data_IF_777296388592
#
_entry.id   IF_777296388592
#
_cell.length_a   1.000
_cell.length_b   1.000
_cell.length_c   1.000
_cell.angle_alpha   90.00
_cell.angle_beta   90.00
_cell.angle_gamma   90.00
#
_symmetry.space_group_name_H-M   'P 1'
#
loop_
_entity.id
_entity.type
_entity.pdbx_description
1 polymer ?
#
# COMPACT_ATOMS: atom_id res chain seq x y z
N UNK A 1 7.41 13.89 13.06
CA UNK A 1 5.98 13.77 13.92
C UNK A 1 6.99 13.41 15.37
N UNK A 2 6.45 13.88 16.78
CA UNK A 2 6.99 13.64 17.94
C UNK A 2 6.87 12.25 18.19
N UNK A 3 7.65 11.40 18.61
CA UNK A 3 7.56 9.81 18.55
C UNK A 3 6.32 9.07 19.31
N UNK A 4 5.69 8.23 18.31
CA UNK A 4 4.52 8.10 19.27
C UNK A 4 4.92 7.25 20.72
N UNK A 5 3.95 7.15 21.58
CA UNK A 5 4.48 6.68 23.43
C UNK A 5 3.65 5.51 23.74
N UNK A 6 2.50 5.16 22.92
CA UNK A 6 1.45 4.64 23.42
C UNK A 6 1.10 4.03 21.79
N UNK A 7 0.26 2.59 21.86
CA UNK A 7 -1.07 2.40 20.75
C UNK A 7 -2.25 3.59 21.31
N UNK A 8 -2.25 3.81 22.34
CA UNK A 8 -3.81 4.33 22.43
C UNK A 8 -3.53 6.11 22.12
N UNK A 9 -2.38 6.37 21.62
CA UNK A 9 -2.19 7.76 20.57
C UNK A 9 -2.16 7.32 19.45
N UNK A 10 -1.63 6.23 19.07
CA UNK A 10 -1.64 5.71 17.67
C UNK A 10 -3.26 5.54 16.88
N UNK A 11 -4.25 5.20 17.89
CA UNK A 11 -5.46 5.03 17.67
C UNK A 11 -6.02 6.28 17.47
N UNK A 12 -5.73 7.66 18.66
CA UNK A 12 -6.37 8.89 18.58
C UNK A 12 -6.25 9.56 17.39
N UNK A 13 -4.97 9.16 16.79
CA UNK A 13 -4.37 9.93 15.49
C UNK A 13 -5.44 8.93 14.59
N UNK A 14 -5.66 7.59 14.36
CA UNK A 14 -6.16 7.16 13.23
C UNK A 14 -7.92 7.80 13.64
N UNK A 15 -8.71 7.85 14.44
CA UNK A 15 -9.56 7.93 14.69
C UNK A 15 -10.18 9.93 13.99
N UNK A 16 -8.96 10.92 14.31
CA UNK A 16 -9.08 11.99 13.69
C UNK A 16 -8.39 12.21 12.18
N UNK A 17 -9.54 11.64 11.11
CA UNK A 17 -8.70 11.74 9.80
C UNK A 17 -9.62 12.58 9.14
N UNK A 18 -8.49 13.72 8.07
CA UNK A 18 -9.23 14.92 7.30
C UNK A 18 -10.25 13.75 6.14
N UNK A 19 -11.23 14.50 5.69
CA UNK A 19 -11.74 14.57 4.36
C UNK A 19 -11.28 14.78 3.05
N UNK A 20 -11.51 13.99 1.86
CA UNK A 20 -10.91 14.65 0.52
C UNK A 20 -11.65 16.05 0.58
N UNK A 21 -10.99 17.38 -0.40
CA UNK A 21 -11.99 18.59 -0.69
C UNK A 21 -12.59 18.00 -2.20
N UNK A 22 -13.80 18.41 -1.72
CA UNK A 22 -15.04 17.92 -2.48
C UNK A 22 -15.22 19.24 -3.17
N UNK A 23 -14.83 20.93 -3.43
CA UNK A 23 -14.93 21.61 -4.18
C UNK A 23 -13.97 21.20 -5.11
N UNK A 24 -12.69 21.03 -5.49
CA UNK A 24 -11.90 20.45 -6.01
C UNK A 24 -12.42 19.53 -6.96
N UNK A 25 -12.87 18.51 -6.14
CA UNK A 25 -13.25 17.18 -6.98
C UNK A 25 -14.59 17.77 -7.83
N UNK A 26 -15.05 18.23 -7.43
CA UNK A 26 -16.15 19.31 -8.77
C UNK A 26 -16.05 19.71 -9.72
N UNK A 27 -15.06 20.44 -9.11
CA UNK A 27 -14.69 21.33 -10.04
C UNK A 27 -13.63 20.45 -11.46
N UNK A 28 -13.43 19.36 -11.14
CA UNK A 28 -12.64 18.52 -11.99
C UNK A 28 -13.79 17.74 -12.44
N UNK A 29 -15.00 17.32 -12.09
CA UNK A 29 -16.57 17.12 -12.89
C UNK A 29 -16.54 17.46 -13.80
N UNK A 30 -16.75 18.66 -13.49
CA UNK A 30 -17.56 20.20 -14.09
C UNK A 30 -16.82 20.26 -15.79
N UNK A 31 -15.09 20.20 -15.30
CA UNK A 31 -13.96 20.39 -16.62
C UNK A 31 -14.92 19.42 -17.80
N UNK A 32 -14.72 18.14 -16.76
CA UNK A 32 -14.55 16.77 -17.85
C UNK A 32 -16.06 16.82 -18.22
N UNK A 33 -16.97 17.03 -18.09
CA UNK A 33 -18.11 17.35 -19.23
C UNK A 33 -18.46 18.48 -20.17
N UNK A 34 -17.28 18.82 -20.40
CA UNK A 34 -16.68 19.98 -21.23
C UNK A 34 -15.99 19.57 -22.15
N UNK A 35 -15.58 18.73 -22.18
CA UNK A 35 -14.08 18.60 -23.03
C UNK A 35 -15.00 17.52 -23.91
N UNK A 36 -13.97 17.33 -24.93
CA UNK A 36 -14.84 17.13 -26.26
C UNK A 36 -14.63 15.62 -26.42
N UNK A 37 -15.13 15.19 -25.94
CA UNK A 37 -15.83 13.73 -25.49
C UNK A 37 -17.29 13.19 -24.91
N UNK A 38 -18.14 12.02 -25.58
CA UNK A 38 -19.09 11.82 -24.83
C UNK A 38 -18.98 11.99 -23.33
N UNK A 39 -19.42 11.88 -22.32
CA UNK A 39 -19.92 12.26 -21.22
C UNK A 39 -19.48 10.50 -20.52
N UNK A 40 -18.58 10.49 -19.67
CA UNK A 40 -17.46 9.62 -19.26
C UNK A 40 -17.10 8.40 -20.03
N UNK A 41 -16.69 8.87 -21.26
CA UNK A 41 -16.19 7.91 -22.26
C UNK A 41 -14.70 7.28 -21.87
N UNK A 42 -14.31 7.83 -21.30
CA UNK A 42 -12.95 7.71 -20.80
C UNK A 42 -13.06 6.88 -19.00
N UNK A 43 -14.19 6.84 -18.67
CA UNK A 43 -14.38 5.67 -17.41
C UNK A 43 -13.80 5.77 -16.12
N UNK A 44 -12.71 5.19 -15.82
CA UNK A 44 -12.31 4.90 -14.23
C UNK A 44 -10.68 6.53 -14.52
N UNK A 45 -10.63 6.65 -15.67
CA UNK A 45 -9.57 7.80 -15.80
C UNK A 45 -10.16 9.01 -15.45
N UNK A 46 -11.29 9.20 -15.31
CA UNK A 46 -11.76 10.70 -15.08
C UNK A 46 -12.56 10.69 -13.93
N UNK A 47 -12.46 9.56 -13.14
CA UNK A 47 -12.69 9.36 -11.77
C UNK A 47 -11.41 9.37 -10.97
N UNK A 48 -10.25 8.94 -11.51
CA UNK A 48 -9.07 9.05 -10.69
C UNK A 48 -8.35 10.67 -10.68
N UNK A 49 -9.00 11.55 -11.56
CA UNK A 49 -8.40 13.19 -11.53
C UNK A 49 -9.67 13.33 -10.33
N UNK A 50 -10.57 13.11 -10.15
CA UNK A 50 -11.63 13.54 -9.56
C UNK A 50 -10.69 13.51 -7.62
N UNK A 51 -10.20 12.30 -7.91
CA UNK A 51 -10.03 11.30 -6.48
C UNK A 51 -8.60 12.48 -6.33
N UNK A 52 -7.81 12.61 -7.15
CA UNK A 52 -6.45 13.30 -7.22
C UNK A 52 -6.99 14.47 -6.82
N UNK A 53 -7.38 15.38 -7.39
CA UNK A 53 -8.38 16.91 -6.85
C UNK A 53 -8.35 17.02 -5.65
N UNK A 54 -9.17 15.74 -5.03
CA UNK A 54 -10.07 15.71 -3.92
C UNK A 54 -8.70 15.86 -2.86
N UNK A 55 -8.18 14.84 -3.19
CA UNK A 55 -6.85 14.19 -2.00
C UNK A 55 -5.64 15.55 -1.85
N UNK A 56 -5.44 16.79 -3.38
CA UNK A 56 -4.64 17.35 -3.26
C UNK A 56 -5.19 18.18 -3.02
N UNK A 57 -6.63 18.37 -2.89
CA UNK A 57 -7.53 19.89 -2.51
C UNK A 57 -6.82 21.13 -3.78
N UNK A 58 -6.55 20.33 -4.92
CA UNK A 58 -6.83 21.39 -5.83
C UNK A 58 -6.77 21.19 -7.20
N UNK A 59 -7.37 22.07 -8.17
CA UNK A 59 -7.84 21.93 -9.51
C UNK A 59 -6.91 22.51 -10.39
N UNK A 60 -6.34 22.57 -11.58
CA UNK A 60 -6.28 21.19 -11.95
C UNK A 60 -4.95 20.86 -10.71
N UNK A 61 -5.32 19.44 -10.32
CA UNK A 61 -4.07 18.03 -9.81
C UNK A 61 -2.89 18.16 -10.32
N UNK A 62 -1.78 17.66 -9.68
CA UNK A 62 -0.80 17.88 -10.34
C UNK A 62 -0.13 16.39 -9.87
N UNK A 63 1.29 15.79 -10.66
CA UNK A 63 2.16 14.57 -10.59
C UNK A 63 3.33 14.98 -10.49
N UNK A 64 4.21 16.41 -10.28
CA UNK A 64 5.26 16.92 -10.02
C UNK A 64 6.12 16.05 -9.11
N UNK A 65 5.57 15.79 -7.93
CA UNK A 65 6.47 15.27 -6.49
C UNK A 65 5.66 14.29 -6.39
N UNK A 66 6.06 12.87 -7.23
CA UNK A 66 5.49 11.38 -7.11
C UNK A 66 6.59 10.92 -6.30
N UNK A 67 6.52 10.39 -5.23
CA UNK A 67 7.38 9.18 -4.14
C UNK A 67 7.08 7.71 -4.54
N UNK A 68 8.01 7.36 -4.58
CA UNK A 68 8.36 5.83 -4.13
C UNK A 68 8.88 5.65 -2.87
N UNK A 69 7.88 5.00 -1.77
CA UNK A 69 8.42 4.51 -0.60
C UNK A 69 8.67 3.04 -0.77
N UNK A 70 9.63 2.01 -0.51
CA UNK A 70 9.99 0.75 -0.58
C UNK A 70 10.59 0.58 1.31
N UNK A 71 9.50 -0.20 1.55
CA UNK A 71 10.29 -0.36 3.36
C UNK A 71 10.54 -2.01 3.44
N UNK A 72 12.17 -1.79 3.76
CA UNK A 72 12.65 -3.06 3.83
C UNK A 72 13.01 -3.53 5.17
N UNK A 73 12.21 -4.92 5.52
CA UNK A 73 12.33 -5.33 6.36
C UNK A 73 12.79 -7.06 6.69
N UNK A 74 13.28 -7.66 7.90
CA UNK A 74 13.76 -9.05 7.96
C UNK A 74 12.25 -9.69 8.95
N UNK A 75 12.24 -11.14 8.55
CA UNK A 75 11.49 -11.57 9.51
C UNK A 75 11.36 -13.19 10.11
N UNK A 76 11.39 -13.36 11.17
CA UNK A 76 11.83 -14.33 12.46
C UNK A 76 11.20 -15.71 11.80
N UNK A 77 9.66 -15.44 11.56
CA UNK A 77 8.94 -16.33 10.36
C UNK A 77 9.77 -17.30 9.32
N UNK A 78 10.85 -16.74 8.84
CA UNK A 78 11.37 -17.26 7.66
C UNK A 78 12.50 -18.71 8.26
N UNK A 79 12.57 -18.60 10.01
CA UNK A 79 12.83 -19.78 10.37
C UNK A 79 11.88 -20.91 10.37
N UNK A 80 10.58 -21.00 9.61
CA UNK A 80 10.06 -22.04 9.34
C UNK A 80 10.10 -22.48 8.16
N UNK A 81 10.86 -22.21 7.15
CA UNK A 81 10.87 -22.15 5.67
C UNK A 81 9.82 -21.99 4.72
N UNK A 82 8.63 -20.63 5.45
CA UNK A 82 7.82 -20.46 4.70
C UNK A 82 8.58 -19.83 3.29
N UNK A 83 9.94 -19.32 3.35
CA UNK A 83 10.10 -18.79 1.72
C UNK A 83 11.12 -19.52 0.89
N UNK A 84 11.32 -19.29 -0.01
CA UNK A 84 12.38 -20.28 -1.28
C UNK A 84 13.41 -19.34 -1.11
N UNK A 85 13.69 -18.35 -0.93
CA UNK A 85 15.22 -17.83 -0.08
C UNK A 85 15.11 -17.16 1.08
N UNK A 86 16.90 -16.88 1.56
CA UNK A 86 17.29 -17.40 2.74
C UNK A 86 16.56 -15.44 3.07
N UNK A 87 17.13 -15.46 4.31
CA UNK A 87 16.77 -13.66 4.48
C UNK A 87 17.66 -12.94 4.18
N UNK A 88 18.82 -12.97 4.32
CA UNK A 88 19.91 -12.85 3.37
C UNK A 88 19.37 -11.69 2.56
N UNK A 89 18.97 -12.21 1.37
CA UNK A 89 18.35 -11.99 0.23
C UNK A 89 17.98 -10.42 0.73
N UNK A 90 16.81 -9.90 1.61
CA UNK A 90 15.97 -8.78 1.49
C UNK A 90 17.26 -7.24 1.68
N UNK A 91 18.25 -7.93 2.48
CA UNK A 91 19.99 -6.83 2.40
C UNK A 91 20.34 -6.48 1.19
N UNK A 92 20.73 -7.60 0.49
CA UNK A 92 20.84 -7.67 -0.63
C UNK A 92 20.60 -7.04 -1.75
N UNK A 93 18.92 -7.30 -1.52
CA UNK A 93 18.02 -6.59 -2.58
C UNK A 93 18.38 -4.62 -2.28
N UNK A 94 18.29 -4.33 -0.89
CA UNK A 94 18.48 -3.09 -0.26
C UNK A 94 19.55 -2.49 -1.12
N UNK A 95 20.83 -3.05 -1.07
CA UNK A 95 21.96 -2.74 -2.01
C UNK A 95 22.02 -2.85 -3.39
N UNK A 96 21.47 -3.61 -4.05
CA UNK A 96 20.80 -3.72 -4.92
C UNK A 96 20.00 -2.86 -5.55
N UNK A 97 19.15 -1.86 -5.08
CA UNK A 97 18.24 -0.87 -4.38
C UNK A 97 19.23 0.55 -5.17
N UNK A 98 20.15 0.36 -3.72
CA UNK A 98 21.08 1.69 -4.21
C UNK A 98 22.06 1.52 -4.95
N UNK A 99 21.88 0.48 -6.12
CA UNK A 99 22.95 0.12 -7.09
C UNK A 99 22.14 0.69 -8.46
N UNK A 100 20.90 0.56 -8.28
CA UNK A 100 19.94 1.09 -9.53
C UNK A 100 19.41 -0.43 -10.58
N UNK A 101 20.15 -1.19 -9.55
CA UNK A 101 19.51 -2.72 -10.87
C UNK A 101 18.36 -3.54 -10.70
N UNK A 102 17.73 -3.03 -9.51
CA UNK A 102 16.18 -3.39 -9.30
C UNK A 102 15.14 -3.19 -10.52
N UNK A 103 13.87 -4.01 -10.51
CA UNK A 103 12.89 -3.84 -11.49
C UNK A 103 12.13 -2.19 -10.76
N UNK A 104 12.15 -1.62 -9.82
CA UNK A 104 11.76 -0.69 -9.68
C UNK A 104 12.47 0.73 -9.64
N UNK A 105 13.75 0.57 -10.03
CA UNK A 105 14.43 1.49 -10.06
C UNK A 105 14.28 2.14 -11.37
N UNK A 106 14.21 1.30 -12.10
CA UNK A 106 13.23 1.04 -14.38
C UNK A 106 12.24 2.03 -14.03
N UNK A 107 11.38 1.26 -13.55
CA UNK A 107 10.04 1.66 -13.38
C UNK A 107 9.50 2.94 -12.49
N UNK A 108 10.52 3.29 -11.82
CA UNK A 108 10.43 4.92 -10.67
C UNK A 108 10.49 5.59 -11.96
N UNK A 109 12.03 5.42 -12.52
CA UNK A 109 12.21 6.32 -14.00
C UNK A 109 11.33 6.32 -15.01
N UNK A 110 10.99 5.55 -15.44
CA UNK A 110 9.70 5.65 -16.65
C UNK A 110 8.96 6.15 -16.02
N UNK A 111 8.04 6.33 -14.65
CA UNK A 111 6.96 6.83 -13.93
C UNK A 111 7.17 8.57 -13.81
N UNK A 112 8.37 8.85 -13.96
CA UNK A 112 8.95 10.28 -13.58
C UNK A 112 8.65 10.15 -11.77
N UNK A 113 9.38 9.43 -11.13
CA UNK A 113 8.93 9.20 -9.75
C UNK A 113 10.25 8.80 -8.86
N UNK A 114 10.37 9.49 -7.61
CA UNK A 114 11.91 9.62 -7.33
C UNK A 114 11.47 8.25 -6.42
N UNK A 115 12.46 7.62 -6.23
CA UNK A 115 12.59 6.29 -5.39
C UNK A 115 13.21 6.47 -3.94
N UNK A 116 12.88 6.30 -2.87
CA UNK A 116 13.27 5.85 -1.45
C UNK A 116 13.11 4.68 -0.83
N UNK A 117 14.34 3.56 -0.70
CA UNK A 117 14.35 2.60 -0.11
C UNK A 117 14.64 3.17 1.46
N UNK A 118 13.79 2.66 2.50
CA UNK A 118 13.36 2.28 4.01
C UNK A 118 14.17 1.00 4.45
N UNK A 119 15.79 1.12 5.10
CA UNK A 119 15.67 -0.35 5.87
C UNK A 119 14.94 -0.36 7.02
N UNK A 120 14.38 -1.52 7.62
CA UNK A 120 13.79 -1.01 9.11
C UNK A 120 14.84 -2.24 9.90
N UNK A 121 15.98 -1.88 10.29
CA UNK A 121 17.00 -2.60 11.05
C UNK A 121 16.92 -4.48 10.82
N UNK A 122 17.45 -4.44 9.65
CA UNK A 122 17.92 -5.48 8.71
C UNK A 122 18.39 -6.26 9.12
N UNK A 123 19.63 -6.08 10.49
CA UNK A 123 20.16 -6.83 11.36
C UNK A 123 19.42 -7.56 12.87
N UNK A 124 17.97 -7.58 12.90
CA UNK A 124 17.08 -7.39 13.94
C UNK A 124 16.17 -8.02 13.13
N UNK A 125 15.67 -9.15 12.93
CA UNK A 125 14.29 -9.67 12.49
C UNK A 125 13.53 -9.93 13.12
N UNK A 126 12.45 -9.47 13.01
CA UNK A 126 10.86 -9.75 13.84
C UNK A 126 11.11 -10.71 14.72
N UNK A 127 10.18 -11.21 16.09
CA UNK A 127 9.92 -12.41 16.32
C UNK A 127 9.50 -13.07 15.71
N UNK A 128 9.65 -15.11 15.52
CA UNK A 128 8.92 -16.04 15.23
C UNK A 128 7.53 -15.56 15.92
N UNK A 129 6.21 -15.20 15.14
CA UNK A 129 5.09 -14.82 15.55
C UNK A 129 4.20 -16.18 16.24
N UNK A 130 4.77 -17.55 15.15
CA UNK A 130 3.94 -18.71 16.28
C UNK A 130 4.36 -19.20 17.48
N UNK A 131 5.66 -18.13 17.66
CA UNK A 131 5.96 -18.50 19.52
C UNK A 131 5.51 -17.19 20.13
N UNK A 132 5.82 -16.10 19.88
CA UNK A 132 5.58 -14.87 20.81
C UNK A 132 5.24 -13.76 19.74
N UNK A 133 4.79 -12.39 20.10
CA UNK A 133 4.57 -11.22 19.41
C UNK A 133 5.46 -11.16 18.54
N UNK A 134 5.09 -10.50 16.93
CA UNK A 134 6.43 -10.40 16.09
C UNK A 134 7.12 -9.01 16.22
N UNK A 135 6.52 -8.46 16.83
CA UNK A 135 6.83 -6.63 17.44
C UNK A 135 6.98 -6.68 18.70
N UNK A 136 6.84 -6.48 20.03
CA UNK A 136 6.95 -5.52 21.25
C UNK A 136 6.21 -3.99 21.15
N UNK A 137 5.65 -3.81 21.83
CA UNK A 137 4.96 -2.27 21.56
C UNK A 137 6.01 -1.34 20.93
N UNK A 138 7.22 -1.32 21.87
CA UNK A 138 8.13 0.14 21.23
C UNK A 138 8.55 -0.63 19.67
N UNK A 139 8.60 -1.45 19.41
CA UNK A 139 9.02 -2.07 18.29
C UNK A 139 8.20 -1.43 16.83
N UNK A 140 6.80 -1.87 17.24
CA UNK A 140 5.64 -1.47 16.39
C UNK A 140 5.85 0.00 16.29
N UNK A 141 5.48 0.85 17.41
CA UNK A 141 5.48 2.42 17.65
C UNK A 141 6.55 2.85 16.77
N UNK A 142 7.90 2.41 16.94
CA UNK A 142 8.87 2.62 16.11
C UNK A 142 8.78 2.49 14.35
N UNK A 143 8.44 1.87 14.15
CA UNK A 143 8.69 1.46 12.74
C UNK A 143 7.22 2.17 12.09
N UNK A 144 5.93 2.35 13.02
CA UNK A 144 4.99 3.05 12.56
C UNK A 144 5.27 4.88 12.43
N UNK A 145 6.23 5.03 13.00
CA UNK A 145 7.09 6.68 13.10
C UNK A 145 7.76 6.43 12.13
N UNK A 146 8.55 5.56 11.78
CA UNK A 146 9.29 5.78 10.66
C UNK A 146 8.96 5.90 9.57
N UNK A 147 7.88 4.96 9.45
CA UNK A 147 6.67 5.18 8.47
C UNK A 147 6.01 6.45 7.98
N UNK A 148 5.84 7.16 9.00
CA UNK A 148 4.93 8.45 8.90
C UNK A 148 6.04 9.43 8.65
N UNK A 149 7.06 9.39 9.39
CA UNK A 149 8.35 10.42 9.05
C UNK A 149 8.62 10.61 7.28
N UNK A 150 8.86 9.05 7.46
CA UNK A 150 9.48 9.12 5.41
C UNK A 150 8.32 9.93 4.59
N UNK A 151 6.95 10.44 4.72
CA UNK A 151 6.16 10.87 3.93
C UNK A 151 6.26 12.46 4.03
N UNK A 152 6.99 12.95 3.22
CA UNK A 152 7.42 14.78 2.73
C UNK A 152 6.20 15.00 2.55
N UNK A 153 5.93 16.01 3.31
CA UNK A 153 4.83 17.04 3.21
C UNK A 153 4.19 17.93 1.58
N UNK A 154 4.97 17.95 0.72
CA UNK A 154 4.63 18.00 -0.29
C UNK A 154 5.03 17.34 -1.55
N UNK A 155 4.73 15.76 -1.22
CA UNK A 155 4.43 15.11 -2.28
C UNK A 155 2.87 14.95 -2.64
N UNK A 156 2.63 14.93 -4.25
CA UNK A 156 2.09 15.31 -5.00
C UNK A 156 1.01 13.44 -5.04
N UNK A 157 1.92 12.62 -4.76
CA UNK A 157 1.40 11.27 -4.77
C UNK A 157 2.31 10.64 -3.96
N UNK A 158 1.92 9.10 -3.26
CA UNK A 158 2.84 8.14 -2.77
C UNK A 158 2.47 7.05 -3.17
N UNK A 159 3.72 6.40 -3.70
CA UNK A 159 3.21 4.93 -4.01
C UNK A 159 3.89 4.36 -2.89
N UNK A 160 3.77 3.18 -2.51
CA UNK A 160 3.83 2.11 -1.01
C UNK A 160 4.26 0.64 -1.16
N UNK A 161 5.36 0.40 -1.32
CA UNK A 161 5.91 -0.76 -1.32
C UNK A 161 6.82 -1.30 -0.46
N UNK A 162 7.13 -2.42 -0.41
CA UNK A 162 7.73 -3.33 0.50
C UNK A 162 9.14 -4.20 0.36
N UNK A 163 9.83 -4.92 0.42
CA UNK A 163 10.91 -5.74 0.51
C UNK A 163 11.23 -6.44 1.78
N UNK A 164 10.43 -7.94 1.69
CA UNK A 164 10.96 -8.69 2.76
C UNK A 164 10.64 -9.75 2.25
N UNK A 165 11.77 -10.75 2.63
CA UNK A 165 11.51 -12.39 3.07
C UNK A 165 11.25 -12.94 3.60
N UNK A 166 9.55 -14.01 3.54
CA UNK A 166 9.12 -13.83 4.68
C UNK A 166 7.70 -13.38 4.95
N UNK A 167 7.66 -12.13 4.27
CA UNK A 167 6.78 -10.84 4.46
C UNK A 167 5.25 -11.41 4.43
N UNK A 168 5.27 -12.33 2.80
CA UNK A 168 3.71 -12.32 2.41
C UNK A 168 3.18 -13.34 3.16
N UNK A 169 3.79 -14.27 4.05
CA UNK A 169 3.29 -15.53 5.26
C UNK A 169 3.04 -14.43 6.41
N UNK A 170 3.84 -13.21 6.64
CA UNK A 170 3.35 -12.00 7.78
C UNK A 170 1.91 -11.18 7.20
N UNK A 171 1.64 -11.00 5.99
CA UNK A 171 0.60 -10.53 5.37
C UNK A 171 -0.62 -10.94 5.56
N UNK A 172 -0.19 -12.48 5.11
CA UNK A 172 -1.44 -13.53 5.26
C UNK A 172 -1.87 -13.74 6.59
N UNK A 173 -0.61 -13.86 7.36
CA UNK A 173 -1.51 -14.15 8.65
C UNK A 173 -2.37 -12.58 9.82
N UNK A 174 -1.79 -11.84 9.08
CA UNK A 174 -2.15 -10.02 9.38
C UNK A 174 -3.43 -10.23 8.92
N UNK A 175 -3.90 -10.71 7.48
CA UNK A 175 -4.61 -10.59 6.91
C UNK A 175 -6.20 -11.70 7.65
N UNK A 176 -5.57 -12.96 7.68
CA UNK A 176 -6.70 -13.76 8.52
C UNK A 176 -7.31 -13.05 9.82
N UNK A 177 -5.89 -12.68 11.01
CA UNK A 177 -6.21 -11.98 12.20
C UNK A 177 -7.13 -10.86 11.70
N UNK A 178 -7.67 -10.39 10.58
CA UNK A 178 -8.33 -8.99 10.57
C UNK A 178 -9.83 -9.45 10.11
N UNK A 179 -9.79 -10.39 9.72
CA UNK A 179 -10.65 -10.61 8.18
C UNK A 179 -11.70 -12.20 8.73
N UNK A 180 -10.61 -12.77 9.91
CA UNK A 180 -11.39 -14.16 9.67
C UNK A 180 -10.47 -15.38 8.99
N UNK A 181 -11.07 -16.21 8.48
CA UNK A 181 -10.27 -17.36 7.86
C UNK A 181 -9.14 -18.03 8.31
N UNK A 182 -8.21 -18.85 7.42
CA UNK A 182 -7.06 -19.59 7.98
C UNK A 182 -5.89 -19.32 7.03
N UNK A 183 -5.09 -20.41 7.19
CA UNK A 183 -3.89 -20.40 6.11
C UNK A 183 -4.17 -21.29 4.87
N UNK A 184 -5.35 -21.82 4.63
CA UNK A 184 -5.54 -22.11 3.39
C UNK A 184 -5.90 -21.15 2.70
N UNK A 185 -7.39 -20.46 3.84
CA UNK A 185 -7.29 -18.91 2.62
C UNK A 185 -6.76 -18.39 2.56
N UNK A 186 -5.65 -17.52 3.25
CA UNK A 186 -5.11 -16.17 3.12
C UNK A 186 -3.39 -17.32 2.49
N UNK A 187 -3.14 -18.20 2.69
CA UNK A 187 -1.42 -18.70 2.02
C UNK A 187 -1.28 -18.28 0.78
N UNK A 188 -0.43 -17.76 0.16
CA UNK A 188 -0.01 -18.21 -1.82
C UNK A 188 1.16 -18.15 -2.02
N UNK A 189 1.91 -18.67 -2.76
CA UNK A 189 3.22 -19.12 -3.07
C UNK A 189 3.97 -18.12 -3.31
N UNK A 190 4.06 -16.71 -2.94
CA UNK A 190 4.64 -15.88 -3.15
C UNK A 190 5.61 -15.70 -3.39
N UNK A 191 7.18 -16.03 -3.24
CA UNK A 191 8.32 -15.89 -4.07
C UNK A 191 8.57 -17.40 -5.07
N UNK A 192 7.54 -18.61 -4.68
CA UNK A 192 7.39 -19.65 -5.77
C UNK A 192 8.33 -21.06 -4.66
N UNK A 193 7.57 -21.14 -3.62
CA UNK A 193 7.90 -21.98 -2.90
C UNK A 193 6.90 -23.03 -3.53
N UNK A 194 7.55 -24.56 -3.35
CA UNK A 194 7.13 -25.55 -3.77
C UNK A 194 5.53 -26.20 -2.44
N UNK A 195 4.87 -27.54 -2.89
CA UNK A 195 3.78 -27.65 -1.98
C UNK A 195 4.55 -27.89 -0.80
N UNK A 196 5.22 -28.73 -0.45
CA UNK A 196 5.86 -28.40 1.25
C UNK A 196 6.03 -26.97 1.42
N UNK A 197 6.31 -26.21 0.90
CA UNK A 197 6.49 -25.08 2.00
C UNK A 197 4.89 -24.14 1.76
N UNK A 198 4.47 -24.27 1.00
CA UNK A 198 2.80 -23.79 1.18
C UNK A 198 2.02 -24.34 2.08
N UNK A 199 2.48 -25.84 2.31
CA UNK A 199 1.56 -26.30 3.82
C UNK A 199 2.30 -26.01 5.33
N UNK A 200 3.93 -25.47 5.00
CA UNK A 200 4.42 -25.05 5.96
C UNK A 200 3.70 -23.88 6.02
N UNK A 201 3.66 -23.12 5.22
CA UNK A 201 3.32 -21.39 5.89
C UNK A 201 1.58 -21.19 6.03
N UNK A 202 1.14 -22.45 5.70
CA UNK A 202 -0.75 -22.45 6.27
C UNK A 202 -1.02 -23.54 7.61
N UNK A 203 0.27 -23.73 8.27
CA UNK A 203 0.28 -24.79 9.53
C UNK A 203 1.03 -22.75 10.22
N UNK A 204 2.04 -22.46 9.97
CA UNK A 204 2.37 -21.11 10.66
C UNK A 204 1.79 -20.17 10.73
N UNK A 205 0.43 -19.56 9.55
CA UNK A 205 -0.55 -18.49 9.88
C UNK A 205 -1.49 -19.16 11.22
N UNK A 206 -2.00 -20.64 10.77
CA UNK A 206 -2.94 -21.13 11.69
C UNK A 206 -2.25 -21.34 13.31
N UNK A 207 -1.04 -21.67 13.34
CA UNK A 207 -0.61 -22.07 14.74
C UNK A 207 -0.39 -20.72 15.57
N UNK A 208 -0.38 -19.38 14.49
CA UNK A 208 -0.33 -18.20 14.79
C UNK A 208 -1.77 -17.38 15.34
N UNK A 209 -2.88 -17.79 14.57
CA UNK A 209 -4.07 -17.43 14.89
C UNK A 209 -4.27 -18.32 16.16
N UNK A 210 -4.01 -19.16 16.57
CA UNK A 210 -4.62 -20.14 17.34
C UNK A 210 -3.48 -19.22 19.08
N UNK A 211 -2.28 -19.54 18.80
CA UNK A 211 -1.31 -18.46 19.51
C UNK A 211 -1.73 -16.40 19.97
N UNK A 212 -2.29 -15.96 18.93
CA UNK A 212 -2.49 -15.12 19.70
C UNK A 212 -4.26 -14.64 19.36
N UNK A 213 -5.50 -15.32 19.69
CA UNK A 213 -6.61 -15.39 19.39
C UNK A 213 -7.19 -14.48 20.73
N UNK A 214 -6.91 -14.13 21.82
CA UNK A 214 -7.02 -13.22 22.76
C UNK A 214 -6.72 -11.91 22.13
N UNK A 215 -5.97 -11.13 20.96
CA UNK A 215 -5.51 -10.03 20.56
C UNK A 215 -6.48 -9.32 19.14
N UNK A 216 -7.42 -10.48 18.44
CA UNK A 216 -7.10 -10.70 17.09
C UNK A 216 -8.50 -9.88 17.04
N UNK A 217 -9.31 -9.64 17.93
CA UNK A 217 -10.46 -8.10 17.81
C UNK A 217 -9.77 -7.11 18.08
N UNK A 218 -8.06 -6.93 18.05
CA UNK A 218 -7.78 -5.32 18.51
C UNK A 218 -6.71 -5.07 16.92
N UNK A 219 -7.20 -4.35 15.61
CA UNK A 219 -6.40 -4.29 14.92
C UNK A 219 -5.30 -4.03 14.46
N UNK A 220 -4.89 -3.05 15.46
CA UNK A 220 -3.24 -2.55 16.00
C UNK A 220 -2.36 -3.60 16.73
N UNK A 221 -2.74 -4.37 17.79
CA UNK A 221 -2.57 -5.09 18.48
C UNK A 221 -2.42 -6.86 17.67
N UNK A 222 -3.07 -6.84 16.88
CA UNK A 222 -3.13 -7.65 15.16
C UNK A 222 -1.61 -7.08 14.36
N UNK A 223 -1.65 -6.19 14.06
CA UNK A 223 -0.80 -5.97 13.44
C UNK A 223 0.73 -5.63 14.26
N UNK A 224 0.87 -5.37 15.32
CA UNK A 224 2.15 -5.91 16.35
C UNK A 224 2.48 -7.11 16.65
N UNK A 225 1.92 -7.79 16.78
CA UNK A 225 1.48 -9.08 16.86
C UNK A 225 2.35 -10.25 15.59
N UNK A 226 1.25 -10.27 14.73
CA UNK A 226 1.34 -10.68 13.37
C UNK A 226 2.32 -10.09 12.14
N UNK A 227 2.48 -8.75 12.03
CA UNK A 227 2.87 -8.13 11.16
C UNK A 227 4.60 -8.26 11.04
N UNK A 228 5.02 -6.99 10.53
CA UNK A 228 6.51 -6.95 10.10
C UNK A 228 7.00 -5.32 10.60
N UNK A 229 7.87 -5.14 10.34
CA UNK A 229 9.01 -3.59 10.76
C UNK A 229 8.44 -2.79 9.25
N UNK A 230 8.40 -3.58 8.71
CA UNK A 230 8.46 -3.10 7.07
C UNK A 230 6.32 -2.40 6.84
N UNK A 231 5.49 -3.60 7.22
CA UNK A 231 4.04 -3.92 7.48
C UNK A 231 3.54 -2.22 8.25
N UNK A 232 4.38 -1.98 9.06
CA UNK A 232 3.54 -1.29 10.39
C UNK A 232 4.39 0.34 9.54
N UNK A 233 5.50 -0.02 8.88
CA UNK A 233 5.94 1.42 8.10
C UNK A 233 5.06 1.83 7.41
N UNK A 234 4.80 0.58 6.29
CA UNK A 234 3.45 1.81 5.64
C UNK A 234 2.16 1.67 5.99
N UNK A 235 1.47 0.89 7.46
CA UNK A 235 0.71 1.59 7.93
C UNK A 235 0.96 3.11 8.77
N UNK A 236 1.93 3.32 8.80
CA UNK A 236 2.53 4.74 9.25
C UNK A 236 2.79 5.33 8.24
N UNK A 237 2.99 5.05 6.99
CA UNK A 237 3.43 6.18 6.01
C UNK A 237 1.74 6.26 5.15
N UNK A 238 1.20 5.66 5.59
CA UNK A 238 -0.74 5.62 4.79
C UNK A 238 -1.56 6.52 6.04
N UNK A 239 -1.25 6.35 6.79
CA UNK A 239 -2.19 7.48 8.24
C UNK A 239 -0.97 8.82 7.89
N UNK A 240 0.06 8.76 7.39
CA UNK A 240 0.65 10.21 7.40
C UNK A 240 0.08 10.55 6.09
N UNK A 241 -0.04 10.42 5.02
CA UNK A 241 -0.43 10.62 3.91
C UNK A 241 -1.48 11.20 3.66
N UNK A 242 -3.06 10.31 4.78
CA UNK A 242 -3.89 10.81 4.85
C UNK A 242 -4.48 11.75 6.01
N UNK A 243 -3.32 12.34 6.56
CA UNK A 243 -3.84 13.71 7.69
C UNK A 243 -3.04 14.63 6.88
N UNK A 244 -2.25 14.34 6.12
CA UNK A 244 -1.08 15.25 5.06
C UNK A 244 -2.28 15.71 3.83
N UNK A 245 -3.67 15.02 3.59
CA UNK A 245 -4.29 15.23 2.40
C UNK A 245 -3.32 14.95 1.11
N UNK A 246 -2.57 13.51 0.80
CA UNK A 246 -1.64 12.87 0.20
C UNK A 246 -2.54 11.23 -0.55
N UNK A 247 -2.83 11.71 -1.58
CA UNK A 247 -2.94 10.63 -2.28
C UNK A 247 -2.08 9.68 -2.41
N UNK A 248 -2.37 8.29 -2.02
CA UNK A 248 -1.66 7.06 -2.10
C UNK A 248 -2.10 5.63 -3.07
N UNK A 249 -0.86 5.61 -3.41
CA UNK A 249 -1.10 4.12 -4.58
C UNK A 249 -0.65 2.87 -3.52
N UNK A 250 -1.43 1.92 -3.41
CA UNK A 250 -0.79 0.48 -2.64
C UNK A 250 -0.39 -0.07 -3.59
N UNK A 251 0.78 -0.52 -3.75
CA UNK A 251 1.04 -1.86 -4.55
C UNK A 251 0.49 -3.09 -4.65
N UNK A 252 0.85 -3.82 -4.16
CA UNK A 252 0.67 -5.63 -4.49
C UNK A 252 0.06 -5.80 -2.79
N UNK A 253 -0.22 -7.16 -2.45
CA UNK A 253 -0.73 -7.65 -1.42
C UNK A 253 -0.27 -7.39 -0.24
N UNK A 254 1.37 -7.48 -0.04
CA UNK A 254 2.19 -6.93 1.37
C UNK A 254 1.33 -5.34 2.29
N UNK A 255 1.54 -4.74 0.99
CA UNK A 255 1.33 -3.56 1.03
C UNK A 255 0.11 -3.36 1.01
N UNK A 256 -1.08 -3.61 0.55
CA UNK A 256 -2.38 -3.43 1.29
C UNK A 256 -2.86 -4.47 2.29
N UNK A 257 -2.14 -5.34 2.71
CA UNK A 257 -2.21 -6.23 4.42
C UNK A 257 -1.83 -5.32 5.27
N UNK A 258 -1.41 -4.46 4.89
CA UNK A 258 -0.28 -3.56 5.49
C UNK A 258 -0.60 -2.24 5.80
N UNK A 259 -2.10 -1.76 5.38
CA UNK A 259 -2.73 -0.39 5.71
C UNK A 259 -4.05 -0.93 5.65
N UNK A 260 -4.64 -2.46 5.93
CA UNK A 260 -6.09 -3.16 6.46
C UNK A 260 -6.34 -2.52 7.83
N UNK A 261 -5.08 -2.93 8.63
CA UNK A 261 -5.39 -1.87 10.26
C UNK A 261 -6.62 -1.00 10.19
N UNK A 262 -5.94 0.12 9.60
CA UNK A 262 -6.57 0.84 9.65
C UNK A 262 -7.87 1.46 9.25
N UNK A 263 -8.67 0.40 7.79
CA UNK A 263 -9.62 0.23 7.58
C UNK A 263 -10.78 -0.43 8.35
N UNK A 264 -9.76 -1.50 9.51
CA UNK A 264 -10.51 -1.85 10.75
C UNK A 264 -10.96 -1.02 11.60
N UNK A 265 -9.88 -0.35 12.25
CA UNK A 265 -10.61 1.25 12.85
C UNK A 265 -11.26 2.24 12.43
N UNK A 266 -11.05 2.40 11.07
CA UNK A 266 -12.38 3.30 10.90
C UNK A 266 -12.56 3.06 9.24
N UNK A 267 -13.92 3.06 9.17
CA UNK A 267 -13.94 2.85 7.34
C UNK A 267 -13.94 3.59 6.51
N UNK A 268 -13.52 4.78 6.60
CA UNK A 268 -13.28 5.62 5.65
C UNK A 268 -11.79 5.43 6.04
N UNK A 269 -11.03 5.26 6.52
CA UNK A 269 -9.25 5.31 6.42
C UNK A 269 -8.55 5.42 5.28
N UNK A 270 -9.21 4.34 4.45
CA UNK A 270 -8.29 4.31 3.07
C UNK A 270 -9.24 4.87 2.00
N UNK A 271 -9.85 5.93 2.31
CA UNK A 271 -10.39 6.58 0.61
C UNK A 271 -9.80 7.46 -0.04
N UNK A 272 -8.65 7.49 0.40
CA UNK A 272 -7.11 8.60 0.09
C UNK A 272 -6.58 7.26 -0.63
N UNK A 273 -6.86 6.56 -0.53
CA UNK A 273 -5.95 4.80 -0.99
C UNK A 273 -7.06 4.70 -2.53
N UNK A 274 -5.21 3.94 -3.23
CA UNK A 274 -5.91 3.17 -4.25
C UNK A 274 -5.22 2.27 -4.49
N UNK A 275 -5.89 0.89 -5.21
CA UNK A 275 -4.79 -0.43 -5.37
C UNK A 275 -3.83 0.02 -7.13
N UNK A 276 -2.87 -0.17 -7.12
CA UNK A 276 -2.04 0.10 -8.33
C UNK A 276 -2.11 -1.26 -8.87
N UNK A 277 -2.79 -2.58 -8.20
CA UNK A 277 -2.36 -3.47 -9.26
C UNK A 277 -3.46 -4.62 -8.33
N UNK A 278 -3.62 -5.46 -9.09
CA UNK A 278 -4.02 -7.00 -8.42
C UNK A 278 -2.97 -8.00 -8.49
N UNK A 279 -2.31 -8.52 -7.83
CA UNK A 279 -1.01 -9.44 -7.56
C UNK A 279 -1.88 -10.52 -8.10
N UNK A 280 -0.92 -11.77 -8.75
CA UNK A 280 -1.13 -12.62 -8.65
C UNK A 280 -1.12 -13.89 -7.41
N UNK A 281 -0.67 -13.01 -6.12
CA UNK A 281 -1.12 -13.72 -4.92
C UNK A 281 -2.77 -13.98 -4.94
N UNK A 282 -2.61 -15.57 -4.19
CA UNK A 282 -4.38 -15.84 -4.61
C UNK A 282 -5.12 -15.06 -3.69
N UNK A 283 -4.96 -14.79 -2.21
CA UNK A 283 -5.50 -13.99 -1.49
C UNK A 283 -5.78 -12.54 -1.61
N UNK A 284 -5.21 -12.14 -2.84
CA UNK A 284 -5.34 -10.23 -2.61
C UNK A 284 -6.37 -10.00 -3.35
N UNK A 285 -6.61 -10.38 -4.43
CA UNK A 285 -8.45 -10.11 -5.09
C UNK A 285 -9.78 -9.78 -3.63
N UNK A 286 -9.45 -10.98 -2.40
CA UNK A 286 -10.13 -11.01 -1.69
C UNK A 286 -9.63 -10.07 -0.77
N UNK A 287 -8.64 -9.73 -0.62
CA UNK A 287 -7.83 -9.17 0.49
C UNK A 287 -9.25 -7.26 -0.02
N UNK A 288 -8.64 -7.00 -0.97
CA UNK A 288 -9.25 -5.47 -1.52
C UNK A 288 -10.08 -5.49 -1.87
N UNK A 289 -11.33 -6.85 -2.21
CA UNK A 289 -12.79 -6.97 -1.44
C UNK A 289 -13.01 -6.67 -0.13
N UNK A 290 -12.44 -7.11 0.76
CA UNK A 290 -12.38 -6.65 2.32
C UNK A 290 -12.25 -5.15 2.69
N UNK A 291 -11.53 -4.72 1.55
CA UNK A 291 -10.61 -2.76 1.86
C UNK A 291 -12.03 -1.94 0.82
N UNK A 292 -12.86 -2.94 0.16
CA UNK A 292 -13.50 -2.24 -0.82
C UNK A 292 -12.69 -1.39 -2.07
N UNK A 293 -11.23 -2.09 -2.28
CA UNK A 293 -10.48 -1.48 -3.19
C UNK A 293 -10.41 -1.74 -4.42
N UNK A 294 -10.22 -1.01 -5.64
CA UNK A 294 -10.60 -1.61 -7.17
C UNK A 294 -8.59 -1.16 -7.46
N UNK A 295 -8.65 -2.50 -8.01
CA UNK A 295 -7.36 -2.27 -8.48
C UNK A 295 -7.35 -1.91 -10.15
N UNK A 296 -6.03 -0.60 -10.46
CA UNK A 296 -5.83 -0.51 -11.29
C UNK A 296 -6.04 -1.21 -12.89
N UNK A 297 -4.62 -1.82 -12.00
CA UNK A 297 -4.10 -2.87 -13.16
C UNK A 297 -4.40 -4.53 -12.82
N UNK A 298 -4.14 -5.51 -14.04
CA UNK A 298 -4.70 -6.56 -14.53
C UNK A 298 -3.21 -7.59 -14.89
N UNK A 299 -2.00 -7.26 -14.53
CA UNK A 299 -0.59 -7.71 -15.31
C UNK A 299 -0.09 -9.57 -14.55
N UNK A 300 -0.34 -9.55 -13.46
CA UNK A 300 -0.11 -11.27 -13.33
C UNK A 300 1.23 -10.66 -12.28
N UNK A 301 1.30 -9.43 -12.02
CA UNK A 301 2.62 -9.16 -11.19
C UNK A 301 2.41 -9.83 -9.93
N UNK A 302 3.47 -9.75 -9.36
CA UNK A 302 3.65 -10.61 -7.82
C UNK A 302 5.11 -10.20 -7.33
N UNK A 303 5.88 -9.16 -7.95
CA UNK A 303 6.98 -9.14 -7.59
C UNK A 303 7.43 -7.85 -6.33
N UNK A 304 6.32 -7.17 -6.12
CA UNK A 304 6.63 -6.25 -4.69
C UNK A 304 7.11 -4.87 -5.34
N UNK A 305 7.75 -4.45 -4.25
CA UNK A 305 8.78 -3.04 -4.36
C UNK A 305 8.18 -1.95 -4.67
N UNK A 306 7.30 -1.76 -4.61
CA UNK A 306 5.76 -0.83 -5.39
C UNK A 306 5.98 -0.99 -6.51
N UNK A 307 6.28 -1.84 -7.49
CA UNK A 307 6.61 -2.42 -8.95
C UNK A 307 5.17 -2.21 -9.41
N UNK A 308 3.61 -2.81 -9.19
CA UNK A 308 2.40 -2.37 -10.01
C UNK A 308 2.19 -1.28 -9.52
N UNK A 309 2.19 -0.21 -8.42
CA UNK A 309 2.19 0.98 -7.95
C UNK A 309 2.95 1.71 -9.17
N UNK A 310 4.29 1.57 -9.21
CA UNK A 310 4.79 2.59 -10.40
C UNK A 310 4.01 2.07 -12.03
N UNK A 311 3.85 0.89 -12.15
CA UNK A 311 3.07 0.64 -13.69
C UNK A 311 1.36 2.09 -13.14
N UNK A 312 1.07 2.01 -12.29
CA UNK A 312 -0.65 2.71 -11.91
C UNK A 312 -0.65 3.97 -12.10
N UNK A 313 1.09 4.89 -11.96
CA UNK A 313 1.50 6.10 -11.98
C UNK A 313 1.49 6.39 -13.47
N UNK A 314 1.80 5.81 -14.46
CA UNK A 314 1.63 5.87 -15.66
C UNK A 314 0.44 6.17 -16.13
N UNK A 315 -0.80 5.45 -15.59
CA UNK A 315 -1.83 5.56 -16.13
C UNK A 315 -2.71 6.83 -15.18
N UNK A 316 -1.95 7.41 -14.14
CA UNK A 316 -2.57 8.60 -13.61
C UNK A 316 -2.08 9.77 -14.53
N UNK A 317 -0.92 9.61 -14.72
CA UNK A 317 -0.08 10.46 -15.52
C UNK A 317 -1.28 10.58 -17.38
N UNK A 318 -1.62 9.54 -18.09
CA UNK A 318 -2.10 9.66 -19.10
C UNK A 318 -3.63 10.18 -18.77
N UNK A 319 -4.14 9.81 -17.41
CA UNK A 319 -5.60 10.90 -16.85
C UNK A 319 -5.35 11.99 -16.83
N UNK A 320 -4.14 12.54 -16.40
CA UNK A 320 -3.87 13.94 -16.39
C UNK A 320 -3.51 14.34 -17.42
N UNK A 321 -2.86 14.18 -18.20
CA UNK A 321 -2.91 14.95 -19.75
C UNK A 321 -4.36 14.76 -20.24
N UNK A 322 -5.07 13.78 -20.10
CA UNK A 322 -6.12 13.90 -20.66
C UNK A 322 -6.94 15.08 -20.34
N UNK A 323 -6.72 15.40 -18.91
CA UNK A 323 -7.60 16.46 -17.86
C UNK A 323 -7.41 17.81 -18.78
N UNK A 324 -6.08 17.88 -18.56
CA UNK A 324 -5.51 19.09 -18.61
C UNK A 324 -5.32 19.69 -19.90
N UNK A 325 -5.11 18.61 -20.92
CA UNK A 325 -4.86 18.60 -22.39
C UNK A 325 -5.98 19.25 -23.54
N UNK A 326 -6.70 18.01 -22.95
CA UNK A 326 -7.55 18.13 -23.77
C UNK A 326 -8.64 19.52 -24.31
N UNK A 327 -9.00 20.34 -25.34
CA UNK A 327 -9.94 21.03 -25.21
C UNK A 327 -11.40 20.85 -25.21
N UNK A 328 -12.10 21.88 -24.54
CA UNK A 328 -13.76 21.83 -24.54
C UNK A 328 -13.90 22.15 -26.02
N UNK A 329 -15.45 21.66 -26.09
CA UNK A 329 -16.15 21.93 -27.23
C UNK A 329 -15.97 23.03 -27.70
N UNK A 330 -16.36 24.32 -26.95
CA UNK A 330 -16.18 25.65 -26.99
C UNK A 330 -14.68 25.99 -27.46
N UNK A 331 -13.28 25.74 -26.78
CA UNK A 331 -12.89 26.76 -27.47
C UNK A 331 -12.12 25.34 -28.61
N UNK A 332 -12.86 23.98 -29.14
CA UNK A 332 -12.47 23.72 -30.33
C UNK A 332 -12.90 23.78 -31.54
N UNK A 333 -14.61 24.67 -31.11
CA UNK A 333 -15.15 25.07 -32.07
C UNK A 333 -16.25 23.47 -32.71
N UNK A 334 -16.01 22.96 -31.80
CA UNK A 334 -16.65 21.20 -32.46
C UNK A 334 -18.33 21.57 -31.25
N UNK A 335 -19.38 21.39 -32.25
CA UNK A 335 -20.91 21.62 -32.08
C UNK A 335 -20.91 20.21 -30.69
N UNK A 336 -21.34 20.54 -29.43
CA UNK A 336 -21.90 19.86 -28.60
C UNK A 336 -23.37 19.14 -28.60
N UNK A 337 -23.72 18.44 -28.10
CA UNK A 337 -25.28 17.39 -27.96
C UNK A 337 -26.24 18.53 -27.98
N UNK A 338 -26.68 18.43 -28.53
CA UNK A 338 -28.56 19.25 -28.70
C UNK A 338 -29.36 19.20 -27.27
#
# INVERSE_FOLDING_TARGET
MTALKSITELRALCADLPGGDTMSADAVVRRQAQLTKPPGSLGRLEKLIAWLAAWQGRNPPQLQQVRILVFAGNHGITARGVSAYPAEVTTQMVANFAAGGAAINQLARTAGADLRVVPMSLDKPTADFTMMAAMNEQEFLAAVTTGYDAVPPQADLICLGEMGIGNTTSAAALAAGLFGGDGLCWAGYGTGIDHQGIARKRAAIDDALARHAAILGDPLATAAALGGRELAAILGATLAARRQKVPVVLDGFVSTAAAAPLKKLRADALDHCIAGHVSAEAAHRKLLGELGLLPLVDLEMRLGEASGAAVAVLLLRAALACHTGMATFAEAGVLDKS
#
